data_IF_873509325675
#
_entry.id   IF_873509325675
#
_cell.length_a   1.000
_cell.length_b   1.000
_cell.length_c   1.000
_cell.angle_alpha   90.00
_cell.angle_beta   90.00
_cell.angle_gamma   90.00
#
_symmetry.space_group_name_H-M   'P 1'
#
loop_
_entity.id
_entity.type
_entity.pdbx_description
1 polymer ?
#
# COMPACT_ATOMS: atom_id res chain seq x y z
N UNK A 1 -24.70 4.00 15.01
CA UNK A 1 -25.37 5.12 15.92
C UNK A 1 -25.82 4.28 16.95
N UNK A 2 -25.63 4.80 18.02
CA UNK A 2 -25.62 4.20 19.11
C UNK A 2 -27.11 3.96 19.49
N UNK A 3 -27.99 2.85 19.60
CA UNK A 3 -29.06 2.41 20.37
C UNK A 3 -28.78 2.09 21.26
N UNK A 4 -29.15 2.37 22.54
CA UNK A 4 -29.13 1.86 23.96
C UNK A 4 -27.57 0.83 24.33
N UNK A 5 -26.43 1.57 24.02
CA UNK A 5 -24.64 1.54 24.64
C UNK A 5 -24.23 0.22 23.77
N UNK A 6 -24.86 0.21 22.55
CA UNK A 6 -24.51 -0.92 21.26
C UNK A 6 -23.96 -0.24 20.42
N UNK A 7 -22.75 -0.61 20.40
CA UNK A 7 -22.08 -0.27 18.72
C UNK A 7 -22.28 -0.92 17.53
N UNK A 8 -23.06 -0.18 16.23
CA UNK A 8 -23.27 -0.83 15.40
C UNK A 8 -23.14 -0.59 14.26
N UNK A 9 -22.45 -1.40 13.70
CA UNK A 9 -21.94 -1.28 11.94
C UNK A 9 -22.53 -0.87 10.99
N UNK A 10 -22.48 -0.55 9.98
CA UNK A 10 -22.85 -0.71 8.72
C UNK A 10 -23.92 -1.82 8.16
N UNK A 11 -22.94 -3.08 8.48
CA UNK A 11 -23.30 -4.58 7.88
C UNK A 11 -24.71 -5.04 9.04
N UNK A 12 -25.16 -4.32 10.13
CA UNK A 12 -26.01 -4.55 11.57
C UNK A 12 -25.23 -5.34 12.02
N UNK A 13 -24.28 -5.93 12.05
CA UNK A 13 -23.26 -6.45 13.14
C UNK A 13 -23.30 -5.45 14.30
N UNK A 14 -23.51 -6.00 15.57
CA UNK A 14 -23.25 -4.81 16.81
C UNK A 14 -22.70 -5.73 18.09
N UNK A 15 -22.25 -4.71 18.69
CA UNK A 15 -21.40 -5.19 20.10
C UNK A 15 -21.89 -4.02 20.86
N UNK A 16 -21.65 -4.64 22.55
CA UNK A 16 -21.65 -3.27 23.93
C UNK A 16 -20.23 -3.24 24.37
N UNK A 17 -19.42 -4.64 24.32
CA UNK A 17 -18.18 -4.93 25.20
C UNK A 17 -16.75 -4.72 23.72
N UNK A 18 -17.05 -4.91 22.80
CA UNK A 18 -16.11 -4.88 21.63
C UNK A 18 -15.63 -6.35 21.30
N UNK A 19 -15.79 -7.54 22.76
CA UNK A 19 -15.60 -8.69 23.03
C UNK A 19 -16.68 -9.80 22.13
N UNK A 20 -17.80 -9.77 22.37
CA UNK A 20 -18.92 -10.50 21.44
C UNK A 20 -19.51 -9.62 20.33
N UNK A 21 -20.12 -10.74 19.69
CA UNK A 21 -20.43 -9.85 18.39
C UNK A 21 -22.02 -10.46 18.25
N UNK A 22 -22.86 -9.71 17.81
CA UNK A 22 -23.99 -10.22 17.38
C UNK A 22 -24.59 -9.59 16.19
N UNK A 23 -24.57 -10.28 15.51
CA UNK A 23 -25.98 -9.84 14.35
C UNK A 23 -27.01 -8.87 14.60
N UNK A 24 -27.74 -9.04 13.34
CA UNK A 24 -29.00 -7.46 13.69
C UNK A 24 -30.53 -8.48 14.34
N UNK A 25 -30.46 -9.75 14.36
CA UNK A 25 -31.01 -10.96 14.95
C UNK A 25 -30.96 -11.04 16.35
N UNK A 26 -29.77 -10.61 17.24
CA UNK A 26 -28.98 -11.06 18.07
C UNK A 26 -28.06 -12.48 18.07
N UNK A 27 -27.95 -13.04 17.39
CA UNK A 27 -27.17 -14.19 17.26
C UNK A 27 -25.79 -13.98 17.51
N UNK A 28 -25.11 -15.03 18.31
CA UNK A 28 -24.03 -14.73 18.06
C UNK A 28 -22.77 -15.08 17.10
N UNK A 29 -22.19 -14.01 16.55
CA UNK A 29 -21.53 -13.99 15.54
C UNK A 29 -20.07 -14.27 16.05
N UNK A 30 -19.08 -14.21 15.10
CA UNK A 30 -17.28 -14.69 15.44
C UNK A 30 -17.52 -13.04 15.17
N UNK A 31 -16.25 -12.45 15.91
CA UNK A 31 -15.07 -11.32 15.81
C UNK A 31 -14.88 -10.87 14.52
N UNK A 32 -14.97 -9.80 14.05
CA UNK A 32 -14.18 -9.61 12.79
C UNK A 32 -12.85 -9.49 13.56
N UNK A 33 -11.85 -9.82 11.90
CA UNK A 33 -11.10 -9.89 12.02
C UNK A 33 -10.02 -8.35 12.18
N UNK A 34 -10.87 -7.74 12.04
CA UNK A 34 -10.46 -5.95 12.43
C UNK A 34 -11.73 -5.02 12.81
N UNK A 35 -11.81 -4.61 14.13
CA UNK A 35 -12.65 -3.63 14.36
C UNK A 35 -11.85 -2.01 14.32
N UNK A 36 -12.80 -0.83 13.71
CA UNK A 36 -12.42 0.16 14.16
C UNK A 36 -13.27 1.80 14.74
N UNK A 37 -12.73 2.09 15.46
CA UNK A 37 -14.07 3.02 15.94
C UNK A 37 -13.29 4.25 15.21
N UNK A 38 -14.73 5.01 15.01
CA UNK A 38 -14.43 6.90 14.40
C UNK A 38 -14.58 7.10 15.51
N UNK A 39 -13.82 8.03 15.67
CA UNK A 39 -13.75 9.05 17.04
C UNK A 39 -13.29 10.07 16.75
N UNK A 40 -13.61 11.36 17.00
CA UNK A 40 -13.03 12.61 17.02
C UNK A 40 -12.41 13.81 18.17
N UNK A 41 -11.33 14.84 18.03
CA UNK A 41 -11.21 15.10 19.19
C UNK A 41 -11.96 15.62 19.96
N UNK A 42 -13.27 16.23 19.54
CA UNK A 42 -14.07 16.90 21.09
C UNK A 42 -14.34 16.25 22.29
N UNK A 43 -13.97 14.27 22.18
CA UNK A 43 -13.92 13.19 23.23
C UNK A 43 -12.59 14.08 23.87
N UNK A 44 -11.53 14.33 23.83
CA UNK A 44 -10.12 14.95 23.97
C UNK A 44 -10.15 15.53 25.46
N UNK A 45 -9.85 15.08 26.46
CA UNK A 45 -9.71 15.70 27.54
C UNK A 45 -7.93 16.91 27.52
N UNK A 46 -7.64 16.67 26.85
CA UNK A 46 -6.17 17.22 26.61
C UNK A 46 -6.29 18.70 25.88
N UNK A 47 -7.26 18.77 25.52
CA UNK A 47 -7.90 19.95 24.88
C UNK A 47 -8.03 21.39 25.74
N UNK A 48 -7.78 22.50 25.70
CA UNK A 48 -8.29 23.58 26.45
C UNK A 48 -9.68 23.88 26.53
N UNK A 49 -10.60 22.98 26.16
CA UNK A 49 -11.58 23.40 25.66
C UNK A 49 -12.27 23.18 24.23
N UNK A 50 -13.69 23.43 24.06
CA UNK A 50 -14.26 23.48 22.91
C UNK A 50 -13.98 24.86 22.34
N UNK A 51 -13.16 25.44 22.70
CA UNK A 51 -12.99 26.74 22.36
C UNK A 51 -11.71 26.99 21.44
N UNK A 52 -10.36 25.68 21.91
CA UNK A 52 -9.53 25.59 21.30
C UNK A 52 -9.83 25.27 19.81
N UNK A 53 -10.90 24.26 19.46
CA UNK A 53 -11.62 23.84 18.44
C UNK A 53 -11.96 24.89 17.37
N UNK A 54 -12.82 25.35 18.12
CA UNK A 54 -13.36 26.73 17.52
C UNK A 54 -12.29 27.57 17.20
N UNK A 55 -11.60 27.97 17.30
CA UNK A 55 -10.54 28.71 16.97
C UNK A 55 -9.49 28.13 16.37
N UNK A 56 -9.54 26.82 15.70
CA UNK A 56 -8.58 26.37 14.94
C UNK A 56 -9.42 26.03 13.83
N UNK A 57 -10.64 25.81 13.98
CA UNK A 57 -11.84 26.28 12.70
C UNK A 57 -11.72 27.47 12.35
N UNK A 58 -11.79 28.11 12.90
CA UNK A 58 -11.98 29.78 12.32
C UNK A 58 -10.76 30.32 11.60
N UNK A 59 -9.58 29.59 11.54
CA UNK A 59 -8.38 29.85 11.02
C UNK A 59 -8.03 28.95 9.65
N UNK A 60 -8.63 27.66 9.50
CA UNK A 60 -8.46 26.65 9.15
C UNK A 60 -9.72 27.30 7.50
N UNK A 61 -10.85 27.84 8.02
CA UNK A 61 -11.68 28.36 7.29
C UNK A 61 -11.42 28.97 6.17
N UNK A 62 -11.47 28.90 4.79
CA UNK A 62 -11.02 29.73 3.70
C UNK A 62 -10.04 29.07 2.63
N UNK A 63 -9.19 28.10 3.88
CA UNK A 63 -8.00 27.26 2.70
C UNK A 63 -8.24 26.11 2.93
N UNK A 64 -8.40 25.62 1.86
CA UNK A 64 -8.93 24.07 1.47
C UNK A 64 -7.74 23.04 1.90
N UNK A 65 -6.80 23.60 1.95
CA UNK A 65 -5.47 22.48 2.80
C UNK A 65 -5.41 22.41 4.23
N UNK A 66 -5.69 24.00 4.99
CA UNK A 66 -6.26 23.57 6.01
C UNK A 66 -7.68 22.99 6.73
N UNK A 67 -8.81 23.21 6.09
CA UNK A 67 -9.92 22.39 5.83
C UNK A 67 -10.01 21.31 5.97
N UNK A 68 -9.31 20.60 5.00
CA UNK A 68 -8.86 19.47 5.13
C UNK A 68 -8.30 18.31 6.30
N UNK A 69 -7.65 19.55 6.79
CA UNK A 69 -6.37 18.94 7.31
C UNK A 69 -7.47 18.78 9.44
N UNK A 70 -8.40 20.07 9.20
CA UNK A 70 -9.05 20.16 10.55
C UNK A 70 -10.15 19.05 10.44
N UNK A 71 -10.42 18.65 9.09
CA UNK A 71 -11.73 17.20 9.04
C UNK A 71 -11.55 16.11 9.25
N UNK A 72 -10.00 16.00 8.65
CA UNK A 72 -9.35 14.88 8.91
C UNK A 72 -8.77 14.60 10.36
N UNK A 73 -8.58 15.42 11.19
CA UNK A 73 -7.42 15.20 12.56
C UNK A 73 -8.41 15.58 13.48
N UNK A 74 -9.40 16.74 13.34
CA UNK A 74 -9.62 17.00 14.48
C UNK A 74 -11.76 16.34 14.34
N UNK A 75 -12.00 16.36 13.30
CA UNK A 75 -13.25 15.59 13.36
C UNK A 75 -13.16 14.48 12.91
N UNK A 76 -12.11 13.73 12.50
CA UNK A 76 -12.00 12.45 11.97
C UNK A 76 -12.64 12.07 10.88
N UNK A 77 -13.16 12.90 10.40
CA UNK A 77 -14.66 13.31 8.87
C UNK A 77 -13.64 12.57 7.69
N UNK A 78 -14.11 11.07 6.96
CA UNK A 78 -13.35 11.29 5.77
C UNK A 78 -13.54 13.04 4.83
N UNK A 79 -12.71 13.63 4.59
CA UNK A 79 -12.53 14.93 3.43
C UNK A 79 -12.79 14.73 2.00
N UNK A 80 -13.92 14.67 1.56
CA UNK A 80 -14.20 14.60 0.14
C UNK A 80 -13.76 15.72 -0.51
N UNK A 81 -12.18 15.90 -1.59
CA UNK A 81 -12.09 16.79 -2.47
C UNK A 81 -13.10 16.18 -4.04
N UNK A 82 -13.90 17.86 -3.29
CA UNK A 82 -14.76 18.29 -4.86
C UNK A 82 -13.95 17.90 -6.57
N UNK A 83 -12.59 17.92 -5.96
CA UNK A 83 -11.74 17.84 -7.38
C UNK A 83 -11.44 16.77 -8.07
N UNK A 84 -11.13 15.56 -7.02
CA UNK A 84 -10.54 14.21 -7.39
C UNK A 84 -12.16 13.46 -7.64
N UNK A 85 -12.16 13.11 -9.27
CA UNK A 85 -13.00 12.34 -9.38
C UNK A 85 -12.33 10.76 -9.23
N UNK A 86 -12.52 10.41 -7.83
CA UNK A 86 -12.21 8.79 -7.61
C UNK A 86 -12.44 8.01 -8.78
N UNK A 87 -11.55 8.16 -9.35
CA UNK A 87 -11.35 7.01 -10.40
C UNK A 87 -11.62 5.28 -9.77
N UNK A 88 -12.88 5.04 -9.71
CA UNK A 88 -13.10 3.56 -9.60
C UNK A 88 -12.24 2.85 -9.77
N UNK A 89 -11.86 1.96 -8.96
CA UNK A 89 -11.05 1.10 -9.03
C UNK A 89 -11.01 -0.24 -10.48
N UNK A 90 -12.35 -0.07 -10.69
CA UNK A 90 -12.65 -1.15 -11.96
C UNK A 90 -11.81 -0.87 -12.92
N UNK A 91 -11.80 0.93 -12.98
CA UNK A 91 -11.38 1.51 -14.23
C UNK A 91 -9.87 1.88 -14.54
N UNK A 92 -8.94 1.62 -13.37
CA UNK A 92 -7.46 1.50 -13.13
C UNK A 92 -7.26 -0.10 -13.43
N UNK A 93 -8.35 -0.74 -13.42
CA UNK A 93 -7.57 -2.27 -13.42
C UNK A 93 -8.32 -2.82 -15.21
N UNK A 94 -9.08 -2.14 -15.56
CA UNK A 94 -9.46 -2.13 -17.05
C UNK A 94 -7.97 -1.62 -17.80
N UNK A 95 -7.46 -0.65 -17.34
CA UNK A 95 -6.10 0.29 -18.17
C UNK A 95 -4.97 -0.70 -17.84
N UNK A 96 -5.20 -1.62 -17.19
CA UNK A 96 -4.15 -2.45 -16.95
C UNK A 96 -3.33 -3.25 -18.68
N UNK A 97 -2.39 -2.54 -18.95
CA UNK A 97 -1.81 -3.75 -20.13
C UNK A 97 -1.37 -4.83 -19.63
N UNK A 98 -1.90 -5.94 -20.37
CA UNK A 98 -1.52 -7.44 -20.36
C UNK A 98 -0.13 -7.66 -21.21
N UNK A 99 1.10 -7.95 -20.60
CA UNK A 99 2.14 -8.05 -21.39
C UNK A 99 2.27 -9.48 -21.71
N UNK A 100 2.42 -9.78 -23.03
CA UNK A 100 2.43 -10.87 -23.68
C UNK A 100 3.44 -11.87 -23.03
N UNK A 101 4.80 -11.51 -22.67
CA UNK A 101 6.34 -11.78 -22.59
C UNK A 101 6.64 -11.23 -20.67
N UNK A 102 7.58 -11.67 -20.42
CA UNK A 102 8.03 -11.82 -19.02
C UNK A 102 8.67 -10.48 -18.86
N UNK A 103 9.22 -10.09 -20.15
CA UNK A 103 9.99 -8.77 -19.89
C UNK A 103 9.78 -8.22 -21.68
N UNK A 104 8.87 -7.43 -21.32
CA UNK A 104 8.20 -6.90 -22.91
C UNK A 104 9.77 -6.46 -24.16
N UNK A 105 8.92 -6.28 -25.32
CA UNK A 105 9.82 -5.66 -26.19
C UNK A 105 10.65 -4.83 -26.07
N UNK A 106 10.04 -3.27 -25.72
CA UNK A 106 10.33 -2.31 -25.30
C UNK A 106 11.31 -2.10 -24.20
N UNK A 107 11.79 -3.14 -23.41
CA UNK A 107 12.84 -2.75 -22.28
C UNK A 107 14.14 -2.92 -23.07
N UNK A 108 14.86 -2.39 -22.42
CA UNK A 108 16.41 -1.83 -22.80
C UNK A 108 17.30 -2.62 -22.08
N UNK A 109 16.86 -2.34 -20.47
CA UNK A 109 17.44 -2.12 -19.57
C UNK A 109 16.27 -2.67 -18.18
N UNK A 110 17.09 -4.18 -17.22
CA UNK A 110 16.29 -3.58 -16.23
C UNK A 110 17.02 -3.76 -14.81
N UNK A 111 16.24 -2.85 -13.71
CA UNK A 111 17.20 -2.82 -12.25
C UNK A 111 16.40 -3.25 -11.62
N UNK A 112 16.86 -3.94 -10.35
CA UNK A 112 16.56 -4.70 -8.95
C UNK A 112 16.87 -3.50 -8.18
N UNK A 113 15.45 -3.53 -7.13
CA UNK A 113 15.70 -3.70 -5.67
C UNK A 113 14.87 -4.28 -4.98
N UNK A 114 15.36 -4.06 -3.64
CA UNK A 114 15.23 -4.83 -2.54
C UNK A 114 15.04 -4.04 -1.50
N UNK A 115 13.84 -3.98 -0.91
CA UNK A 115 13.78 -3.62 0.05
C UNK A 115 13.35 -4.15 1.36
N UNK A 116 14.01 -4.12 2.41
CA UNK A 116 14.03 -5.15 3.60
C UNK A 116 12.83 -3.72 4.38
N UNK A 117 11.96 -4.48 5.42
CA UNK A 117 11.08 -3.63 5.98
C UNK A 117 11.08 -4.38 7.27
N UNK A 118 10.98 -3.45 8.45
CA UNK A 118 11.12 -3.98 10.30
C UNK A 118 10.01 -4.66 10.46
N UNK A 119 9.08 -4.89 9.41
CA UNK A 119 8.07 -6.06 10.08
C UNK A 119 8.95 -7.55 9.85
N UNK A 120 9.44 -7.56 8.68
CA UNK A 120 10.50 -9.16 8.96
C UNK A 120 10.31 -9.66 7.23
N UNK A 121 10.09 -8.37 6.49
CA UNK A 121 9.62 -9.01 5.10
C UNK A 121 10.88 -8.13 4.04
N UNK A 122 11.33 -9.07 2.78
CA UNK A 122 12.15 -8.18 1.97
C UNK A 122 11.39 -8.39 0.75
N UNK A 123 10.88 -6.88 0.05
CA UNK A 123 9.86 -6.86 -1.17
C UNK A 123 10.88 -6.65 -2.01
N UNK A 124 11.07 -7.96 -3.37
CA UNK A 124 12.20 -7.03 -4.44
C UNK A 124 11.53 -7.03 -5.34
N UNK A 125 12.01 -6.14 -6.18
CA UNK A 125 11.32 -5.65 -7.32
C UNK A 125 12.29 -5.46 -8.48
N UNK A 126 11.50 -6.11 -9.92
CA UNK A 126 12.21 -5.94 -11.01
C UNK A 126 11.39 -5.15 -12.19
N UNK A 127 12.19 -3.72 -12.47
CA UNK A 127 11.50 -2.63 -13.43
C UNK A 127 12.52 -2.95 -14.60
N UNK A 128 11.73 -3.02 -15.70
CA UNK A 128 12.21 -2.82 -17.12
C UNK A 128 12.34 -1.34 -17.43
N UNK A 129 13.36 -0.87 -17.76
CA UNK A 129 13.12 0.73 -18.57
C UNK A 129 13.15 0.33 -19.99
N UNK A 130 12.34 1.43 -20.51
CA UNK A 130 12.40 1.64 -22.03
C UNK A 130 13.13 3.05 -22.73
N UNK A 131 12.27 3.18 -23.85
CA UNK A 131 12.94 5.40 -24.34
C UNK A 131 11.81 5.73 -23.45
N UNK A 132 11.74 6.72 -23.87
CA UNK A 132 10.92 7.91 -23.47
C UNK A 132 10.54 7.71 -21.82
N UNK A 133 10.91 7.21 -20.56
CA UNK A 133 10.67 6.85 -19.54
C UNK A 133 9.69 5.97 -19.03
N UNK A 134 9.52 5.12 -20.61
CA UNK A 134 8.56 3.84 -20.05
C UNK A 134 9.56 2.76 -18.87
N UNK A 135 8.63 2.37 -18.46
CA UNK A 135 8.78 1.33 -17.41
C UNK A 135 7.44 0.71 -17.21
N UNK A 136 8.57 -1.20 -16.92
CA UNK A 136 7.83 -2.11 -16.79
C UNK A 136 7.99 -2.58 -16.02
N UNK A 137 6.95 -2.65 -14.47
CA UNK A 137 6.94 -3.69 -13.66
C UNK A 137 7.10 -5.25 -14.38
N UNK A 138 8.24 -6.13 -14.28
CA UNK A 138 8.85 -7.14 -14.25
C UNK A 138 8.38 -8.52 -13.68
N UNK A 139 8.93 -8.54 -12.45
CA UNK A 139 8.80 -9.09 -11.06
C UNK A 139 8.85 -8.77 -10.11
N UNK A 140 7.56 -9.14 -9.27
CA UNK A 140 7.62 -8.95 -7.57
C UNK A 140 7.32 -9.46 -7.22
N UNK A 141 8.36 -10.16 -6.33
CA UNK A 141 8.64 -11.32 -5.28
C UNK A 141 8.91 -11.06 -3.50
N UNK A 142 7.93 -11.15 -3.01
CA UNK A 142 8.14 -11.07 -1.15
C UNK A 142 8.86 -12.51 -0.83
N UNK A 143 9.47 -11.77 -0.11
CA UNK A 143 10.43 -13.26 1.22
C UNK A 143 9.77 -12.70 1.85
N UNK A 144 9.32 -13.48 2.97
CA UNK A 144 8.73 -13.82 4.57
C UNK A 144 10.14 -14.05 5.18
N UNK A 145 10.37 -13.12 5.98
CA UNK A 145 11.45 -13.65 7.41
C UNK A 145 12.28 -12.70 7.55
N UNK A 146 13.27 -12.81 9.02
CA UNK A 146 13.92 -11.58 9.37
C UNK A 146 15.34 -11.33 8.91
N UNK A 147 15.31 -10.41 8.42
CA UNK A 147 16.73 -9.65 8.01
C UNK A 147 17.98 -10.24 8.86
N UNK A 148 18.12 -10.41 9.69
CA UNK A 148 19.42 -11.38 10.56
C UNK A 148 19.27 -13.00 10.03
N UNK A 149 18.26 -13.90 9.59
CA UNK A 149 18.19 -14.92 9.47
C UNK A 149 19.01 -15.60 8.00
N UNK A 150 20.01 -16.66 8.24
CA UNK A 150 20.71 -16.86 7.14
C UNK A 150 20.01 -17.38 5.87
N UNK A 151 19.16 -18.46 6.31
CA UNK A 151 17.88 -19.01 5.30
C UNK A 151 16.58 -17.81 4.48
N UNK A 152 16.65 -16.71 5.13
CA UNK A 152 15.95 -15.79 4.55
C UNK A 152 17.19 -14.96 3.39
N UNK A 153 18.07 -14.68 3.76
CA UNK A 153 19.14 -14.31 2.78
C UNK A 153 19.52 -15.12 1.57
N UNK A 154 19.44 -16.21 2.08
CA UNK A 154 19.65 -17.43 0.40
C UNK A 154 18.33 -17.70 -0.02
N UNK A 155 17.13 -17.37 -0.17
CA UNK A 155 16.13 -16.77 -0.37
C UNK A 155 15.85 -15.92 -1.19
N UNK A 156 16.09 -14.57 -0.50
CA UNK A 156 16.78 -13.57 -1.23
C UNK A 156 18.00 -13.67 -2.59
N UNK A 157 18.98 -14.50 -2.53
CA UNK A 157 19.74 -14.33 -3.02
C UNK A 157 19.74 -15.34 -4.57
N UNK A 158 18.50 -16.37 -4.26
CA UNK A 158 17.49 -17.16 -5.18
C UNK A 158 17.34 -15.94 -6.15
N UNK A 159 16.44 -15.04 -5.35
CA UNK A 159 15.53 -13.88 -6.28
C UNK A 159 16.58 -13.01 -7.08
N UNK A 160 17.76 -12.52 -6.47
CA UNK A 160 18.67 -11.66 -7.13
C UNK A 160 19.26 -12.61 -8.76
N UNK A 161 19.68 -13.84 -8.19
CA UNK A 161 20.01 -14.81 -9.36
C UNK A 161 19.37 -14.95 -10.35
N UNK A 162 17.76 -14.54 -10.39
CA UNK A 162 16.91 -14.89 -10.74
C UNK A 162 17.17 -14.44 -12.45
N UNK A 163 17.23 -15.37 -13.82
CA UNK A 163 17.16 -15.05 -15.18
C UNK A 163 15.93 -14.74 -15.60
N UNK A 164 15.70 -13.58 -16.83
CA UNK A 164 14.66 -13.23 -16.98
C UNK A 164 15.01 -13.20 -18.67
N UNK A 165 13.62 -13.88 -19.25
CA UNK A 165 14.18 -13.99 -20.49
C UNK A 165 13.00 -13.12 -21.40
N UNK A 166 13.99 -12.48 -22.25
CA UNK A 166 13.51 -10.96 -23.53
C UNK A 166 12.68 -11.46 -24.22
N UNK A 167 11.24 -11.43 -24.59
CA UNK A 167 10.75 -11.48 -26.22
C UNK A 167 11.60 -11.80 -27.21
N UNK A 168 12.83 -10.74 -27.70
CA UNK A 168 13.26 -10.81 -28.12
C UNK A 168 14.52 -12.26 -28.85
N UNK A 169 14.65 -12.81 -26.95
CA UNK A 169 15.17 -13.91 -27.36
C UNK A 169 14.40 -15.12 -27.29
N UNK A 170 12.89 -15.22 -27.45
CA UNK A 170 11.99 -15.82 -28.13
C UNK A 170 11.59 -16.32 -29.27
N UNK A 171 11.94 -14.81 -30.24
CA UNK A 171 11.89 -15.28 -31.83
C UNK A 171 13.40 -15.56 -32.32
N UNK A 172 14.26 -15.50 -31.15
CA UNK A 172 15.94 -16.00 -32.02
C UNK A 172 16.39 -17.27 -31.85
N UNK A 173 15.92 -18.59 -32.13
CA UNK A 173 16.17 -19.72 -31.65
C UNK A 173 17.32 -20.56 -32.51
N UNK A 174 18.17 -19.25 -32.26
CA UNK A 174 19.49 -19.66 -33.18
C UNK A 174 20.63 -18.43 -32.43
N UNK A 175 21.46 -19.26 -31.15
CA UNK A 175 22.73 -18.81 -30.91
C UNK A 175 22.89 -17.35 -30.40
N UNK A 176 22.03 -16.98 -29.95
CA UNK A 176 22.83 -15.75 -29.01
C UNK A 176 21.59 -16.00 -27.37
N UNK A 177 22.44 -16.66 -26.43
CA UNK A 177 22.77 -16.09 -25.24
C UNK A 177 23.29 -14.95 -24.64
N UNK A 178 22.13 -14.11 -24.26
CA UNK A 178 22.43 -12.88 -23.40
C UNK A 178 22.76 -13.28 -21.86
N UNK A 179 24.44 -13.64 -22.02
CA UNK A 179 25.10 -13.53 -20.62
C UNK A 179 24.99 -11.79 -20.00
N UNK A 180 24.36 -11.65 -18.50
CA UNK A 180 24.80 -11.08 -17.84
C UNK A 180 26.18 -10.05 -17.67
N UNK A 181 25.94 -9.09 -18.78
CA UNK A 181 27.23 -7.82 -18.64
C UNK A 181 27.06 -6.94 -17.36
N UNK A 182 27.27 -7.27 -16.14
CA UNK A 182 27.48 -6.77 -15.28
C UNK A 182 27.82 -4.82 -14.83
N UNK A 183 26.66 -4.25 -15.44
CA UNK A 183 27.10 -2.85 -14.76
C UNK A 183 26.26 -2.63 -13.52
N UNK A 184 26.40 -3.33 -12.67
CA UNK A 184 25.50 -3.31 -11.13
C UNK A 184 26.18 -2.22 -10.74
N UNK A 185 24.71 -0.86 -10.37
CA UNK A 185 25.09 0.17 -9.81
C UNK A 185 23.70 0.36 -8.75
N UNK A 186 24.17 -1.05 -7.06
CA UNK A 186 23.14 -0.78 -6.15
C UNK A 186 23.46 0.04 -5.53
N UNK A 187 22.17 1.00 -5.03
CA UNK A 187 22.44 2.06 -4.17
C UNK A 187 21.87 1.24 -3.01
N UNK A 188 23.03 0.93 -2.24
CA UNK A 188 22.21 0.64 -0.99
C UNK A 188 21.93 1.73 0.05
N UNK A 189 20.50 2.39 -0.20
CA UNK A 189 19.78 3.41 0.47
C UNK A 189 20.02 2.38 2.08
N UNK A 190 20.80 2.92 2.87
CA UNK A 190 21.37 2.75 4.34
C UNK A 190 20.79 3.94 5.00
N UNK A 191 19.54 4.43 5.54
CA UNK A 191 19.29 5.27 6.19
C UNK A 191 19.63 5.13 7.56
N UNK A 192 20.90 5.94 7.62
CA UNK A 192 21.44 6.08 9.53
C UNK A 192 20.11 6.81 10.14
N UNK A 193 19.91 6.40 11.41
CA UNK A 193 19.23 6.96 12.36
C UNK A 193 20.61 6.28 13.30
#
# INVERSE_FOLDING_TARGET
MEFGGRWIAEDCTWTRDGIHFFDHDGGVVRAPKHAAIVINALYSLNLDGWGEIVSEWLKAKGDPLKEKTFHNTTLGELWSDVASEQLEHDILVNRREKYASQVPDGVVYITGGIDSQTSGRYECYVWGWGAEEECWLIDKTIVLGRYDEEDTLQRVDGVIRKQYRSSCAQRRDHNRRQSLGVGYRWYRCAGRL
#
